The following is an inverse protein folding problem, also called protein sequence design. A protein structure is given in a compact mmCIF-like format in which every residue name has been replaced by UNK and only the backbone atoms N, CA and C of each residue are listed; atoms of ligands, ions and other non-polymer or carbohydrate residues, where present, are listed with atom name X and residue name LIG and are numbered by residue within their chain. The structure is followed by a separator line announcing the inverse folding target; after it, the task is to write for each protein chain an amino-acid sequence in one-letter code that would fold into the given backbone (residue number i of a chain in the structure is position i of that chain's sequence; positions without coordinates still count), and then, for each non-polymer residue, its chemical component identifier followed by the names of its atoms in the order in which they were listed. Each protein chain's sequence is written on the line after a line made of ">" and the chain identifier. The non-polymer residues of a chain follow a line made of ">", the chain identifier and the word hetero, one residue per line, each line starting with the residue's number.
data_IF_786315745344
#
_entry.id   IF_786315745344
#
_cell.length_a   1.000
_cell.length_b   1.000
_cell.length_c   1.000
_cell.angle_alpha   90.00
_cell.angle_beta   90.00
_cell.angle_gamma   90.00
#
_symmetry.space_group_name_H-M   'P 1'
#
loop_
_entity.id
_entity.type
_entity.pdbx_description
1 polymer ?
#
# COMPACT_ATOMS: atom_id res chain seq x y z
N UNK A 1 -40.82 17.83 10.45
CA UNK A 1 -39.97 16.63 11.08
C UNK A 1 -38.86 16.82 10.20
N UNK A 2 -37.64 17.49 9.92
CA UNK A 2 -36.88 17.42 9.05
C UNK A 2 -35.78 15.99 9.83
N UNK A 3 -35.73 15.12 9.05
CA UNK A 3 -35.21 14.08 9.65
C UNK A 3 -33.42 14.92 9.41
N UNK A 4 -32.35 14.19 10.47
CA UNK A 4 -31.02 14.64 10.63
C UNK A 4 -30.88 13.43 9.49
N UNK A 5 -30.03 14.37 8.64
CA UNK A 5 -28.93 13.77 7.85
C UNK A 5 -27.79 12.90 8.64
N UNK A 6 -27.58 12.44 9.12
CA UNK A 6 -26.49 11.36 10.02
C UNK A 6 -25.34 11.64 8.79
N UNK A 7 -24.58 12.68 8.60
CA UNK A 7 -23.22 12.43 7.69
C UNK A 7 -22.18 11.90 8.39
N UNK A 8 -21.97 11.39 7.91
CA UNK A 8 -20.66 9.88 8.25
C UNK A 8 -19.87 11.01 7.72
N UNK A 9 -18.94 11.77 8.50
CA UNK A 9 -17.83 12.09 8.14
C UNK A 9 -16.70 10.83 8.04
N UNK A 10 -16.75 10.56 6.32
CA UNK A 10 -15.36 9.59 6.24
C UNK A 10 -14.55 9.22 6.65
N UNK A 11 -13.47 8.40 7.13
CA UNK A 11 -12.64 8.73 8.07
C UNK A 11 -11.68 8.50 7.23
N UNK A 12 -11.90 7.55 5.58
CA UNK A 12 -10.94 7.15 5.01
C UNK A 12 -11.18 7.60 3.61
N UNK A 13 -10.61 8.58 2.77
CA UNK A 13 -10.92 8.87 1.15
C UNK A 13 -9.56 8.20 0.81
N UNK A 14 -10.12 8.13 -0.79
CA UNK A 14 -9.20 7.57 -2.00
C UNK A 14 -8.73 8.98 -2.95
N UNK A 15 -7.34 8.81 -3.14
CA UNK A 15 -6.94 10.04 -3.73
C UNK A 15 -5.88 9.11 -5.23
N UNK A 16 -4.90 10.04 -5.86
CA UNK A 16 -3.66 8.96 -6.95
C UNK A 16 -2.78 9.77 -6.55
N UNK A 17 -1.54 9.92 -6.19
CA UNK A 17 -0.53 11.26 -6.95
C UNK A 17 0.73 10.01 -5.84
N UNK A 18 1.39 11.24 -5.17
CA UNK A 18 2.95 10.60 -5.28
C UNK A 18 2.74 10.98 -3.27
N UNK A 19 3.69 10.25 -2.84
CA UNK A 19 3.64 9.90 -1.37
C UNK A 19 4.77 10.73 -0.69
N UNK A 20 4.93 11.56 0.46
CA UNK A 20 5.96 12.29 0.83
C UNK A 20 6.40 12.21 2.09
N UNK A 21 7.37 11.87 2.94
CA UNK A 21 7.79 12.23 3.89
C UNK A 21 8.04 13.55 4.56
N UNK A 22 8.56 13.33 5.97
CA UNK A 22 9.58 14.10 6.73
C UNK A 22 10.78 14.77 6.05
N UNK A 23 11.57 14.14 5.43
CA UNK A 23 13.05 14.26 5.24
C UNK A 23 12.59 14.42 3.41
N UNK A 24 11.84 14.86 2.94
CA UNK A 24 11.62 15.40 1.53
C UNK A 24 11.42 14.21 0.65
N UNK A 25 11.60 13.06 0.76
CA UNK A 25 11.67 11.80 0.11
C UNK A 25 10.31 11.60 -0.49
N UNK A 26 10.37 11.26 -2.37
CA UNK A 26 8.92 11.00 -2.78
C UNK A 26 9.17 10.04 -3.41
N UNK A 27 7.60 9.61 -3.50
CA UNK A 27 7.53 7.89 -3.72
C UNK A 27 7.24 7.87 -5.35
N UNK A 28 7.52 6.73 -6.61
CA UNK A 28 6.67 6.65 -7.30
C UNK A 28 4.85 7.74 -7.34
N UNK A 29 4.82 7.50 -8.88
CA UNK A 29 3.05 7.79 -8.89
C UNK A 29 2.78 6.83 -8.42
N UNK A 30 1.35 6.85 -7.49
CA UNK A 30 0.75 5.50 -7.30
C UNK A 30 -0.59 5.53 -7.69
N UNK A 31 -1.42 4.71 -8.18
CA UNK A 31 -2.57 4.90 -8.97
C UNK A 31 -3.84 4.69 -8.14
N UNK A 32 -3.63 4.25 -6.79
CA UNK A 32 -4.38 4.12 -5.36
C UNK A 32 -4.20 4.62 -4.52
N UNK A 33 -4.00 5.57 -3.51
CA UNK A 33 -3.77 6.11 -2.18
C UNK A 33 -4.91 6.32 -1.32
N UNK A 34 -5.17 5.25 -0.67
CA UNK A 34 -6.24 5.27 0.83
C UNK A 34 -5.56 5.93 1.76
N UNK A 35 -6.33 7.04 2.47
CA UNK A 35 -5.83 7.98 3.21
C UNK A 35 -6.58 8.19 4.16
N UNK A 36 -6.40 8.77 6.02
CA UNK A 36 -6.80 9.58 6.80
C UNK A 36 -7.31 11.09 6.02
N UNK A 37 -8.50 11.31 5.63
CA UNK A 37 -8.96 12.22 5.16
C UNK A 37 -9.40 13.46 6.28
N UNK A 38 -9.12 12.99 7.92
CA UNK A 38 -9.79 14.41 8.63
C UNK A 38 -8.26 14.52 8.77
N UNK A 39 -7.17 13.97 8.85
CA UNK A 39 -5.60 14.86 9.54
C UNK A 39 -4.75 14.38 8.09
N UNK A 40 -5.07 14.61 7.00
CA UNK A 40 -4.27 14.83 5.48
C UNK A 40 -4.29 16.25 4.97
N UNK A 41 -3.36 16.77 5.64
CA UNK A 41 -3.04 18.15 4.70
C UNK A 41 -2.81 17.69 2.90
N UNK A 42 -3.60 18.14 2.21
CA UNK A 42 -4.08 17.84 0.57
C UNK A 42 -2.77 19.27 0.45
N UNK A 43 -1.37 18.41 -0.37
CA UNK A 43 -0.42 19.82 -0.48
C UNK A 43 -0.87 19.42 -2.83
N UNK A 44 -1.05 20.75 -2.69
CA UNK A 44 -1.32 20.34 -4.51
C UNK A 44 -0.22 21.52 -5.07
N UNK A 45 0.51 20.77 -6.10
CA UNK A 45 1.79 21.60 -6.98
C UNK A 45 1.39 21.15 -8.47
N UNK A 46 1.01 22.47 -9.23
CA UNK A 46 0.89 21.94 -10.89
C UNK A 46 0.47 20.60 -11.50
N UNK A 47 -0.66 20.43 -10.95
CA UNK A 47 -1.52 19.53 -11.06
C UNK A 47 -1.68 18.07 -10.14
N UNK A 48 -0.37 17.59 -9.39
CA UNK A 48 0.17 16.77 -8.80
C UNK A 48 -0.41 16.70 -7.07
N UNK A 49 -0.79 15.78 -6.91
CA UNK A 49 -1.32 15.82 -5.30
C UNK A 49 -0.25 15.18 -4.58
N UNK A 50 -0.45 15.33 -3.42
CA UNK A 50 0.93 14.66 -2.58
C UNK A 50 0.12 14.41 -1.34
N UNK A 51 0.88 13.01 -0.25
CA UNK A 51 0.17 12.92 0.37
C UNK A 51 0.83 12.82 1.65
N UNK A 52 1.06 13.03 3.13
CA UNK A 52 2.16 13.09 4.18
C UNK A 52 1.96 11.15 4.22
N UNK A 53 2.68 10.43 4.07
CA UNK A 53 3.04 9.25 4.66
C UNK A 53 2.92 9.16 5.69
N UNK A 54 2.58 9.69 7.00
CA UNK A 54 2.29 9.50 7.93
C UNK A 54 0.29 9.00 8.03
N UNK A 55 -0.49 9.73 7.12
CA UNK A 55 -1.31 9.45 7.01
C UNK A 55 -1.81 8.40 6.06
N UNK A 56 -1.22 7.15 5.60
CA UNK A 56 -1.66 6.75 4.64
C UNK A 56 -2.12 5.54 5.04
N UNK A 57 -3.11 4.87 5.07
CA UNK A 57 -3.69 3.62 5.44
C UNK A 57 -3.26 2.39 4.19
N UNK A 58 -3.46 2.87 3.04
CA UNK A 58 -3.23 1.75 2.01
C UNK A 58 -2.49 2.34 1.21
N UNK A 59 -1.72 1.68 -0.31
CA UNK A 59 -1.28 1.90 -1.37
C UNK A 59 -1.82 0.91 -2.18
N UNK A 60 -2.55 0.81 -3.56
CA UNK A 60 -2.37 0.01 -4.54
C UNK A 60 -2.20 0.12 -5.73
N UNK A 61 -1.46 -0.54 -6.50
CA UNK A 61 -1.35 -0.23 -8.25
C UNK A 61 -2.33 -1.60 -8.87
N UNK A 62 -2.72 -0.70 -9.85
CA UNK A 62 -3.93 -1.09 -10.93
C UNK A 62 -2.97 -1.65 -12.03
N UNK A 63 -3.53 -2.80 -12.76
CA UNK A 63 -3.10 -3.25 -14.33
C UNK A 63 -3.74 -4.17 -14.87
N UNK A 64 -4.00 -3.58 -16.36
CA UNK A 64 -4.91 -4.36 -17.12
C UNK A 64 -4.37 -5.82 -16.97
N UNK A 65 -3.20 -5.84 -17.46
CA UNK A 65 -2.35 -7.49 -17.59
C UNK A 65 -1.17 -7.37 -16.14
N UNK A 66 -1.32 -8.12 -15.47
CA UNK A 66 -0.02 -8.57 -14.70
C UNK A 66 1.20 -9.34 -15.48
N UNK A 67 1.86 -8.84 -16.04
CA UNK A 67 3.24 -9.76 -16.45
C UNK A 67 4.04 -9.45 -15.28
N UNK A 68 5.14 -10.82 -15.70
CA UNK A 68 5.93 -10.89 -14.57
C UNK A 68 7.18 -9.56 -14.68
N UNK A 69 7.20 -8.90 -15.39
CA UNK A 69 8.09 -7.06 -15.72
C UNK A 69 6.99 -6.26 -14.86
N UNK A 70 6.05 -6.38 -15.20
CA UNK A 70 4.90 -4.95 -14.61
C UNK A 70 4.64 -5.72 -13.29
N UNK A 71 4.57 -6.91 -12.51
CA UNK A 71 4.74 -7.43 -11.64
C UNK A 71 5.88 -7.24 -10.68
N UNK A 72 7.12 -7.25 -11.69
CA UNK A 72 8.43 -6.92 -10.76
C UNK A 72 8.38 -5.72 -10.10
N UNK A 73 7.91 -4.58 -11.27
CA UNK A 73 7.92 -2.81 -11.11
C UNK A 73 7.08 -2.40 -9.66
N UNK A 74 5.94 -2.96 -10.15
CA UNK A 74 5.17 -2.79 -8.93
C UNK A 74 5.67 -3.35 -7.54
N UNK A 75 5.66 -4.43 -7.17
CA UNK A 75 6.14 -5.17 -5.96
C UNK A 75 6.85 -4.12 -5.68
N UNK A 76 8.28 -3.55 -6.40
CA UNK A 76 9.36 -2.97 -6.26
C UNK A 76 8.45 -1.19 -5.62
N UNK A 77 7.68 -0.89 -6.25
CA UNK A 77 7.27 0.68 -6.46
C UNK A 77 6.31 0.39 -4.48
N UNK A 78 5.63 -0.78 -4.80
CA UNK A 78 4.62 -0.45 -2.87
C UNK A 78 6.10 -1.03 -1.89
N UNK A 79 7.26 -1.50 -2.24
CA UNK A 79 7.86 -1.83 -1.25
C UNK A 79 8.34 -0.65 -0.94
N UNK A 80 9.08 0.17 -2.08
CA UNK A 80 9.74 1.37 -1.57
C UNK A 80 8.65 2.39 -0.77
N UNK A 81 7.06 2.45 -1.38
CA UNK A 81 6.46 2.93 -0.31
C UNK A 81 6.18 2.50 1.31
N UNK A 82 6.47 1.45 1.61
CA UNK A 82 6.84 0.66 3.16
C UNK A 82 8.08 1.56 3.69
N UNK A 83 9.30 1.37 3.01
CA UNK A 83 10.56 2.35 3.69
C UNK A 83 10.45 3.63 3.61
N UNK A 84 9.82 4.17 2.54
CA UNK A 84 9.45 5.93 3.42
C UNK A 84 8.15 6.14 4.54
N UNK A 85 7.57 5.01 4.99
CA UNK A 85 7.01 5.05 6.10
C UNK A 85 7.97 4.62 7.36
N UNK A 86 9.34 3.92 6.79
CA UNK A 86 9.79 4.09 8.21
C UNK A 86 11.28 4.52 8.83
N UNK A 87 11.07 5.44 7.31
CA UNK A 87 12.16 6.77 7.61
C UNK A 87 11.63 8.13 8.46
N UNK A 88 10.25 8.04 8.59
CA UNK A 88 9.82 8.85 9.35
C UNK A 88 10.27 8.88 11.06
N UNK A 89 11.34 9.35 10.88
CA UNK A 89 12.12 9.95 12.70
C UNK A 89 11.20 10.68 13.65
N UNK A 90 10.32 11.47 13.10
CA UNK A 90 9.88 12.22 14.16
C UNK A 90 8.13 12.21 13.47
N UNK A 91 7.24 11.46 14.00
CA UNK A 91 5.59 11.22 13.29
C UNK A 91 4.94 12.86 13.95
N UNK A 92 4.36 13.17 13.48
CA UNK A 92 3.77 14.59 13.74
C UNK A 92 2.48 14.15 13.79
N UNK A 93 1.79 13.78 13.22
CA UNK A 93 0.09 13.36 13.00
C UNK A 93 0.20 12.14 13.79
N UNK A 94 0.80 10.99 13.66
CA UNK A 94 0.65 9.55 13.83
C UNK A 94 1.91 9.13 15.06
N UNK A 95 1.17 9.68 16.14
CA UNK A 95 2.34 9.51 17.54
C UNK A 95 2.46 8.08 18.34
N UNK A 96 1.09 7.29 18.20
CA UNK A 96 0.77 6.36 18.46
C UNK A 96 -0.19 5.46 18.20
N UNK A 97 0.10 4.21 18.27
CA UNK A 97 -0.89 3.06 17.78
C UNK A 97 -1.81 3.17 18.14
N UNK A 98 -3.21 2.20 18.02
CA UNK A 98 -4.49 2.24 18.43
C UNK A 98 -4.54 1.87 20.51
N UNK A 99 -3.53 0.91 20.42
CA UNK A 99 -3.09 0.74 21.88
C UNK A 99 -2.92 1.52 22.61
N UNK A 100 -1.57 2.63 22.13
CA UNK A 100 -1.07 4.01 22.64
C UNK A 100 0.00 3.38 23.29
N UNK A 101 0.62 2.85 22.36
CA UNK A 101 1.96 2.52 21.94
C UNK A 101 2.88 3.29 21.35
N UNK A 102 3.66 3.79 21.22
CA UNK A 102 4.83 4.57 20.09
C UNK A 102 4.58 3.94 18.91
N UNK A 103 4.22 4.90 17.94
CA UNK A 103 4.39 4.50 16.60
C UNK A 103 5.71 4.34 16.02
N UNK A 104 5.59 2.34 15.51
CA UNK A 104 6.25 1.85 15.29
C UNK A 104 6.54 0.83 13.86
N UNK A 105 6.33 1.33 12.84
CA UNK A 105 6.48 0.45 11.31
C UNK A 105 6.88 -0.33 11.05
N UNK A 106 7.91 -0.29 11.76
CA UNK A 106 9.31 -1.47 10.95
C UNK A 106 8.78 -2.68 12.15
N UNK A 107 8.49 -2.70 13.38
CA UNK A 107 8.14 -3.84 14.18
C UNK A 107 6.86 -3.92 14.44
N UNK A 108 5.69 -3.28 14.30
CA UNK A 108 4.06 -3.60 14.40
C UNK A 108 3.93 -3.00 12.69
N UNK A 109 3.36 -3.95 12.35
CA UNK A 109 2.93 -4.48 10.84
C UNK A 109 1.86 -3.44 10.94
N UNK A 110 1.00 -3.66 12.07
CA UNK A 110 -0.32 -3.03 11.94
C UNK A 110 0.14 -0.80 11.38
N UNK A 111 1.28 -0.68 12.34
CA UNK A 111 1.73 0.94 11.94
C UNK A 111 2.04 0.88 10.39
N UNK A 112 2.25 -0.16 9.60
CA UNK A 112 2.72 -0.24 7.99
C UNK A 112 1.97 -0.18 7.19
N UNK A 113 2.40 0.57 6.24
CA UNK A 113 1.38 0.84 4.73
C UNK A 113 0.43 -0.60 4.17
N UNK A 114 -0.54 -0.40 4.15
CA UNK A 114 -1.11 -1.94 3.63
C UNK A 114 -0.92 -1.74 2.30
N UNK A 115 -0.08 -2.42 1.81
CA UNK A 115 0.17 -2.68 0.04
C UNK A 115 -0.72 -3.60 -0.68
N UNK A 116 -0.93 -3.15 -1.88
CA UNK A 116 -1.67 -4.37 -3.19
C UNK A 116 -1.68 -4.22 -4.59
N UNK A 117 -1.97 -4.94 -5.24
CA UNK A 117 -2.10 -5.30 -6.56
C UNK A 117 -3.29 -5.25 -7.04
N UNK A 118 -4.12 -5.11 -7.97
CA UNK A 118 -5.06 -5.83 -9.09
C UNK A 118 -4.99 -5.63 -10.39
N UNK A 119 -5.34 -6.51 -10.33
CA UNK A 119 -5.24 -6.62 -12.07
C UNK A 119 -6.54 -7.29 -12.75
N UNK A 120 -6.51 -7.04 -13.98
CA UNK A 120 -8.01 -7.61 -14.68
C UNK A 120 -7.20 -9.14 -14.64
N UNK A 121 -6.23 -9.89 -15.22
CA UNK A 121 -5.47 -10.73 -15.70
C UNK A 121 -4.02 -10.96 -15.49
N UNK A 122 -3.69 -12.07 -15.43
CA UNK A 122 -2.69 -12.63 -15.32
C UNK A 122 -2.01 -12.89 -16.77
N UNK A 123 -1.08 -12.60 -16.77
CA UNK A 123 -0.23 -13.60 -18.54
C UNK A 123 0.72 -14.29 -18.22
N UNK A 124 1.07 -15.13 -17.45
CA UNK A 124 1.81 -16.51 -17.05
C UNK A 124 0.70 -17.02 -16.17
N UNK A 125 1.19 -18.46 -15.91
CA UNK A 125 0.20 -19.16 -15.54
C UNK A 125 0.40 -19.44 -13.98
N UNK A 126 -0.61 -19.15 -13.38
CA UNK A 126 -1.11 -19.19 -11.74
C UNK A 126 0.03 -19.79 -10.62
N UNK A 127 -0.40 -20.97 -11.35
CA UNK A 127 0.52 -22.40 -10.49
C UNK A 127 1.96 -21.89 -9.96
N UNK A 128 2.52 -20.85 -10.84
CA UNK A 128 3.59 -20.39 -10.69
C UNK A 128 3.97 -18.95 -9.89
N UNK A 129 2.71 -18.38 -9.61
CA UNK A 129 2.90 -17.03 -8.91
C UNK A 129 3.54 -16.85 -7.79
N UNK A 130 3.35 -18.04 -6.61
CA UNK A 130 3.87 -17.74 -5.18
C UNK A 130 5.44 -17.68 -5.90
N UNK A 131 6.02 -18.53 -6.64
CA UNK A 131 7.32 -18.86 -6.73
C UNK A 131 8.10 -17.96 -7.63
N UNK A 132 7.57 -17.01 -8.41
CA UNK A 132 7.71 -15.80 -9.05
C UNK A 132 8.18 -14.65 -8.18
N UNK A 133 6.77 -14.52 -7.36
CA UNK A 133 7.03 -13.72 -6.29
C UNK A 133 8.31 -13.53 -5.39
N UNK A 134 8.81 -14.91 -5.07
CA UNK A 134 9.82 -14.70 -4.10
C UNK A 134 10.85 -14.39 -4.58
N UNK A 135 11.16 -14.73 -6.05
CA UNK A 135 12.65 -14.66 -6.85
C UNK A 135 12.39 -13.47 -7.46
N UNK A 136 10.85 -13.04 -7.70
CA UNK A 136 11.36 -11.35 -7.97
C UNK A 136 11.73 -10.19 -6.77
N UNK A 137 11.36 -10.63 -5.36
CA UNK A 137 11.97 -10.04 -4.24
C UNK A 137 13.30 -10.10 -4.04
N UNK A 138 13.94 -11.21 -4.18
CA UNK A 138 14.62 -11.84 -3.88
C UNK A 138 15.10 -11.63 -2.40
N UNK A 139 16.94 -11.83 -2.23
CA UNK A 139 17.34 -11.67 -0.90
C UNK A 139 17.34 -10.16 -0.18
N UNK A 140 16.93 -9.17 -0.96
CA UNK A 140 17.35 -7.62 -0.96
C UNK A 140 16.53 -7.12 0.18
N UNK A 141 14.83 -7.35 -0.23
CA UNK A 141 13.64 -7.18 -0.03
C UNK A 141 13.28 -7.71 1.45
N UNK A 142 13.24 -6.94 2.67
CA UNK A 142 12.75 -7.91 3.45
C UNK A 142 11.28 -8.14 3.92
N UNK A 143 10.92 -8.97 4.39
CA UNK A 143 9.70 -9.29 4.38
C UNK A 143 8.13 -8.53 4.98
N UNK A 144 8.85 -7.40 5.63
CA UNK A 144 7.88 -6.23 5.91
C UNK A 144 7.57 -5.27 5.02
N UNK A 145 8.57 -5.18 4.21
CA UNK A 145 7.93 -4.08 2.61
C UNK A 145 7.60 -4.94 1.48
N UNK A 146 7.44 -6.25 1.92
CA UNK A 146 6.73 -7.04 0.52
C UNK A 146 5.04 -6.64 0.39
N UNK A 147 4.57 -6.92 -0.42
CA UNK A 147 3.39 -6.74 -0.47
C UNK A 147 2.33 -7.29 0.18
N UNK A 148 0.96 -7.14 0.64
CA UNK A 148 0.34 -7.64 1.17
C UNK A 148 -1.25 -8.75 0.26
N UNK A 149 -1.32 -8.01 -0.91
CA UNK A 149 -2.29 -8.66 -1.44
C UNK A 149 -2.26 -8.62 -2.88
N UNK A 150 -2.60 -9.41 -3.47
CA UNK A 150 -2.62 -9.79 -5.11
C UNK A 150 -4.21 -9.99 -5.24
N UNK A 151 -4.85 -9.07 -6.22
CA UNK A 151 -5.94 -10.13 -7.15
C UNK A 151 -6.22 -9.49 -8.31
N UNK A 152 -6.53 -11.11 -8.53
CA UNK A 152 -6.95 -10.85 -10.71
C UNK A 152 -7.94 -11.42 -10.70
N UNK A 153 -8.77 -10.32 -11.06
CA UNK A 153 -10.13 -10.29 -11.56
C UNK A 153 -11.00 -11.69 -11.67
N UNK A 154 -10.29 -11.88 -13.29
CA UNK A 154 -10.60 -12.70 -14.06
C UNK A 154 -9.89 -14.05 -13.51
N UNK A 155 -8.76 -14.29 -13.03
CA UNK A 155 -8.25 -15.29 -12.73
C UNK A 155 -9.17 -16.01 -11.19
N UNK A 156 -9.61 -15.30 -10.72
CA UNK A 156 -10.26 -15.58 -9.36
C UNK A 156 -9.09 -15.70 -8.11
N UNK A 157 -7.97 -15.17 -8.80
CA UNK A 157 -6.46 -15.32 -7.47
C UNK A 157 -6.57 -14.39 -6.57
N UNK A 158 -6.48 -14.51 -5.14
CA UNK A 158 -6.25 -13.59 -4.05
C UNK A 158 -4.65 -14.17 -3.91
N UNK A 159 -3.58 -13.37 -3.53
CA UNK A 159 -2.59 -14.04 -3.14
C UNK A 159 -2.22 -12.52 -2.22
N UNK A 160 -1.58 -13.23 -0.98
CA UNK A 160 -0.61 -12.49 0.18
C UNK A 160 0.46 -13.26 0.94
N UNK A 161 1.02 -11.86 1.27
CA UNK A 161 2.28 -12.55 2.07
C UNK A 161 1.70 -12.66 3.59
N UNK A 162 1.79 -14.01 4.16
CA UNK A 162 1.64 -14.04 5.58
C UNK A 162 2.96 -13.78 6.53
N UNK A 163 2.36 -13.46 7.49
CA UNK A 163 4.04 -12.81 8.77
C UNK A 163 5.32 -13.72 8.46
N UNK A 164 5.38 -14.99 8.29
CA UNK A 164 6.43 -16.04 7.74
C UNK A 164 7.03 -15.45 6.51
N UNK A 165 6.29 -14.48 5.64
CA UNK A 165 7.02 -14.27 4.47
C UNK A 165 6.09 -15.13 3.29
N UNK A 166 5.49 -16.12 3.55
CA UNK A 166 4.37 -17.09 2.52
C UNK A 166 3.80 -16.26 1.78
N UNK A 167 3.89 -16.56 0.41
CA UNK A 167 2.26 -16.08 -0.58
C UNK A 167 1.55 -16.99 -0.31
N UNK A 168 0.18 -16.78 0.47
CA UNK A 168 -1.16 -17.75 0.10
C UNK A 168 -1.83 -17.34 -0.89
N UNK A 169 -2.46 -18.56 -1.13
CA UNK A 169 -3.22 -18.45 -2.48
C UNK A 169 -4.04 -18.93 -2.13
N UNK A 170 -5.24 -17.88 -2.55
CA UNK A 170 -7.15 -18.44 -2.52
C UNK A 170 -7.48 -18.32 -3.59
N UNK A 171 -8.07 -19.09 -4.34
CA UNK A 171 -8.89 -19.39 -5.51
C UNK A 171 -10.13 -18.49 -5.19
N UNK A 172 -10.92 -17.54 -5.61
CA UNK A 172 -12.18 -16.15 -5.70
C UNK A 172 -13.14 -17.25 -6.22
#
# INVERSE_FOLDING_TARGET
>A
QTIPQIRYTRKLDIGTGFIINTSNKVSHQCDIIIYDAQHTPLLESEEKQFFPVETIAAVGEIKSVLSKTTLSEAIQKLAQVKVLREEVKHPVIIKKDHDGNNYDPRNNPYDQIFTFIVCKKLSFNISNLSTEINKLYGDSTEYRHRHNLILSVEDGLLAYCDNNGKTMMYPV
#
